data_IF_256525881386
#
_entry.id   IF_256525881386
#
_cell.length_a   1.000
_cell.length_b   1.000
_cell.length_c   1.000
_cell.angle_alpha   90.00
_cell.angle_beta   90.00
_cell.angle_gamma   90.00
#
_symmetry.space_group_name_H-M   'P 1'
#
loop_
_entity.id
_entity.type
_entity.pdbx_description
1 polymer ?
#
# COMPACT_ATOMS: atom_id res chain seq x y z
N UNK A 1 -29.53 22.69 -13.83
CA UNK A 1 -28.22 23.19 -13.28
C UNK A 1 -27.43 23.09 -11.97
N UNK A 2 -28.36 23.30 -10.52
CA UNK A 2 -27.57 23.36 -9.67
C UNK A 2 -28.09 21.70 -8.79
N UNK A 3 -29.40 20.68 -9.28
CA UNK A 3 -29.02 19.56 -9.39
C UNK A 3 -28.49 18.83 -9.71
N UNK A 4 -27.78 19.63 -11.76
CA UNK A 4 -26.74 18.12 -12.57
C UNK A 4 -25.54 18.21 -11.14
N UNK A 5 -24.95 19.25 -10.86
CA UNK A 5 -23.45 19.04 -10.16
C UNK A 5 -23.51 18.57 -8.92
N UNK A 6 -24.99 18.33 -8.47
CA UNK A 6 -24.68 17.45 -6.88
C UNK A 6 -25.06 15.96 -7.78
N UNK A 7 -25.79 15.11 -8.34
CA UNK A 7 -25.72 14.15 -9.46
C UNK A 7 -24.44 13.44 -9.76
N UNK A 8 -23.98 14.56 -10.49
CA UNK A 8 -22.38 14.38 -10.92
C UNK A 8 -21.67 14.17 -10.06
N UNK A 9 -21.53 14.76 -8.91
CA UNK A 9 -20.98 14.16 -7.44
C UNK A 9 -20.78 12.93 -7.10
N UNK A 10 -21.99 13.00 -6.41
CA UNK A 10 -22.90 11.40 -6.28
C UNK A 10 -22.18 10.31 -7.19
N UNK A 11 -22.53 10.45 -8.64
CA UNK A 11 -22.08 9.27 -9.55
C UNK A 11 -20.68 9.11 -9.35
N UNK A 12 -19.47 10.06 -9.20
CA UNK A 12 -18.44 9.99 -8.90
C UNK A 12 -17.68 9.19 -7.71
N UNK A 13 -17.95 9.56 -6.63
CA UNK A 13 -18.58 9.10 -5.45
C UNK A 13 -18.87 7.52 -5.55
N UNK A 14 -19.82 6.79 -6.03
CA UNK A 14 -20.32 5.60 -6.44
C UNK A 14 -19.76 4.74 -7.02
N UNK A 15 -18.96 5.63 -8.06
CA UNK A 15 -17.86 4.68 -9.26
C UNK A 15 -16.49 4.32 -8.19
N UNK A 16 -16.01 5.65 -7.73
CA UNK A 16 -14.97 5.21 -7.19
C UNK A 16 -14.62 4.68 -5.85
N UNK A 17 -15.87 4.33 -4.98
CA UNK A 17 -16.17 3.33 -3.90
C UNK A 17 -16.47 2.25 -4.49
N UNK A 18 -16.96 1.77 -5.46
CA UNK A 18 -17.36 0.15 -6.16
C UNK A 18 -15.72 0.27 -6.73
N UNK A 19 -15.25 0.93 -7.22
CA UNK A 19 -13.83 0.56 -8.03
C UNK A 19 -13.03 0.07 -7.02
N UNK A 20 -12.69 0.99 -5.82
CA UNK A 20 -11.76 0.58 -4.04
C UNK A 20 -12.14 -0.64 -3.87
N UNK A 21 -13.50 -0.49 -4.09
CA UNK A 21 -14.10 -2.43 -3.49
C UNK A 21 -13.63 -3.07 -4.40
N UNK A 22 -13.61 -3.08 -5.63
CA UNK A 22 -13.33 -4.00 -7.00
C UNK A 22 -11.69 -4.20 -6.93
N UNK A 23 -10.84 -3.27 -6.48
CA UNK A 23 -9.40 -3.35 -6.09
C UNK A 23 -9.14 -3.93 -4.99
N UNK A 24 -9.78 -4.21 -3.55
CA UNK A 24 -9.51 -4.30 -2.44
C UNK A 24 -10.32 -6.18 -2.47
N UNK A 25 -11.32 -6.05 -3.48
CA UNK A 25 -11.59 -7.71 -3.15
C UNK A 25 -10.11 -8.26 -4.83
N UNK A 26 -9.78 -7.85 -5.37
CA UNK A 26 -8.70 -8.37 -6.50
C UNK A 26 -7.40 -8.90 -5.50
N UNK A 27 -7.18 -7.90 -4.54
CA UNK A 27 -6.32 -7.91 -3.44
C UNK A 27 -6.06 -9.24 -2.68
N UNK A 28 -7.66 -9.11 -2.63
CA UNK A 28 -8.45 -10.66 -1.58
C UNK A 28 -8.07 -11.80 -2.06
N UNK A 29 -8.47 -11.51 -3.54
CA UNK A 29 -8.45 -12.82 -4.12
C UNK A 29 -7.04 -13.29 -4.72
N UNK A 30 -6.28 -12.73 -5.02
CA UNK A 30 -4.97 -12.71 -4.97
C UNK A 30 -4.75 -13.65 -3.64
N UNK A 31 -4.60 -12.78 -2.42
CA UNK A 31 -4.16 -13.62 -1.26
C UNK A 31 -4.46 -14.94 -0.93
N UNK A 32 -6.07 -14.94 -1.18
CA UNK A 32 -6.37 -16.34 -0.55
C UNK A 32 -6.04 -16.92 -2.21
N UNK A 33 -5.48 -17.12 -3.40
CA UNK A 33 -4.77 -18.11 -3.94
C UNK A 33 -3.56 -18.25 -3.80
N UNK A 34 -2.89 -17.40 -3.12
CA UNK A 34 -1.17 -17.52 -2.97
C UNK A 34 -1.71 -18.59 -1.38
N UNK A 35 -2.85 -18.47 -0.59
CA UNK A 35 -2.71 -19.14 0.51
C UNK A 35 -3.08 -20.50 -0.03
N UNK A 36 -3.78 -20.99 -1.05
CA UNK A 36 -4.18 -22.46 -1.63
C UNK A 36 -2.74 -22.45 -1.94
N UNK A 37 -2.44 -21.96 -2.53
CA UNK A 37 -1.31 -22.14 -3.14
C UNK A 37 -0.16 -22.97 -2.19
N UNK A 38 0.41 -21.97 -1.02
CA UNK A 38 1.12 -22.39 -0.24
C UNK A 38 0.60 -23.22 0.69
N UNK A 39 -0.21 -23.82 1.14
CA UNK A 39 -1.18 -24.79 1.53
C UNK A 39 -0.87 -25.90 0.81
N UNK A 40 -0.51 -26.15 -0.29
CA UNK A 40 -0.31 -27.13 -1.40
C UNK A 40 1.14 -27.75 -1.06
N UNK A 41 2.01 -26.79 -0.84
CA UNK A 41 3.74 -26.58 -0.70
C UNK A 41 4.15 -27.02 1.00
N UNK A 42 3.21 -26.69 1.74
CA UNK A 42 3.18 -26.35 3.19
C UNK A 42 4.38 -25.60 3.47
N UNK A 43 4.19 -24.56 2.64
CA UNK A 43 4.53 -23.14 2.94
C UNK A 43 3.91 -21.88 3.95
N UNK A 44 2.93 -22.71 4.34
CA UNK A 44 2.01 -21.44 4.93
C UNK A 44 2.81 -20.18 5.98
N UNK A 45 4.19 -20.71 6.86
CA UNK A 45 4.50 -19.28 7.34
C UNK A 45 5.04 -18.47 6.73
N UNK A 46 5.69 -18.57 5.17
CA UNK A 46 5.64 -17.75 3.79
C UNK A 46 4.53 -16.77 3.72
N UNK A 47 3.68 -16.93 4.09
CA UNK A 47 1.84 -16.33 3.53
C UNK A 47 2.08 -14.97 4.26
N UNK A 48 2.73 -14.45 5.56
CA UNK A 48 2.77 -13.79 6.52
C UNK A 48 3.46 -12.59 5.44
N UNK A 49 4.90 -13.22 4.93
CA UNK A 49 5.61 -12.22 3.82
C UNK A 49 5.15 -11.76 3.01
N UNK A 50 4.11 -12.69 2.28
CA UNK A 50 3.17 -12.26 1.37
C UNK A 50 2.28 -10.88 1.43
N UNK A 51 1.80 -11.19 3.26
CA UNK A 51 0.75 -10.04 3.65
C UNK A 51 1.50 -8.74 3.63
N UNK A 52 2.78 -8.86 4.69
CA UNK A 52 3.81 -7.32 4.40
C UNK A 52 3.87 -6.92 2.87
N UNK A 53 3.64 -7.72 1.87
CA UNK A 53 3.90 -6.89 0.52
C UNK A 53 3.12 -6.17 0.06
N UNK A 54 1.54 -6.95 0.42
CA UNK A 54 0.10 -6.94 -0.34
C UNK A 54 0.32 -4.90 0.16
N UNK A 55 0.90 -4.25 1.06
CA UNK A 55 1.10 -2.90 1.63
C UNK A 55 1.72 -2.37 0.22
N UNK A 56 2.56 -2.66 -0.16
CA UNK A 56 2.86 -1.43 -1.49
C UNK A 56 2.10 -1.51 -2.84
N UNK A 57 0.49 -2.50 -2.95
CA UNK A 57 -0.34 -1.77 -3.28
C UNK A 57 -1.02 -0.71 -2.57
N UNK A 58 -1.24 -0.22 -1.94
CA UNK A 58 -1.57 0.97 -1.02
C UNK A 58 -1.93 1.73 -1.73
N UNK A 59 -0.83 2.35 -2.30
CA UNK A 59 -0.73 3.78 -3.15
C UNK A 59 -1.55 3.16 -4.77
N UNK A 60 -1.40 2.35 -4.91
CA UNK A 60 -2.05 2.15 -6.25
C UNK A 60 -3.64 1.76 -6.99
N UNK A 61 -3.93 1.56 -5.10
CA UNK A 61 -5.50 1.31 -4.73
C UNK A 61 -5.64 2.92 -4.15
N UNK A 62 -4.99 3.66 -3.31
CA UNK A 62 -5.25 4.80 -3.07
C UNK A 62 -5.78 5.58 -4.58
N UNK A 63 -4.82 5.70 -5.67
CA UNK A 63 -4.91 6.31 -6.74
C UNK A 63 -6.45 5.48 -7.97
N UNK A 64 -6.92 4.66 -7.23
CA UNK A 64 -8.30 4.53 -7.91
C UNK A 64 -9.70 5.38 -7.15
N UNK A 65 -9.27 5.81 -6.06
CA UNK A 65 -9.97 6.61 -4.93
C UNK A 65 -9.98 8.11 -5.78
N UNK A 66 -8.61 8.37 -6.77
CA UNK A 66 -8.50 9.23 -7.55
C UNK A 66 -10.00 10.41 -7.79
N UNK A 67 -11.17 9.70 -8.49
CA UNK A 67 -12.28 10.91 -8.62
C UNK A 67 -12.72 11.47 -7.45
N UNK A 68 -12.80 11.48 -6.30
CA UNK A 68 -13.53 11.39 -5.09
C UNK A 68 -13.64 12.67 -4.12
N UNK A 69 -11.94 13.17 -3.92
CA UNK A 69 -11.71 13.65 -2.36
C UNK A 69 -11.47 15.36 -2.82
N UNK A 70 -11.39 16.04 -4.33
CA UNK A 70 -10.46 17.13 -4.63
C UNK A 70 -10.44 17.72 -5.86
N UNK A 71 -11.88 17.48 -6.73
CA UNK A 71 -11.95 18.33 -7.74
C UNK A 71 -13.26 18.83 -7.58
N UNK A 72 -12.84 20.36 -7.42
CA UNK A 72 -14.06 21.20 -7.98
C UNK A 72 -14.20 20.97 -9.75
N UNK A 73 -15.61 21.04 -10.12
CA UNK A 73 -15.44 21.09 -11.47
C UNK A 73 -14.96 22.22 -12.55
N UNK A 74 -14.65 23.64 -11.75
CA UNK A 74 -14.97 24.88 -12.62
C UNK A 74 -13.10 25.04 -13.24
N UNK A 75 -12.52 24.35 -12.86
CA UNK A 75 -10.84 24.74 -13.73
C UNK A 75 -10.41 23.73 -14.15
N UNK A 76 -9.47 24.01 -15.51
CA UNK A 76 -8.90 23.67 -16.34
C UNK A 76 -8.79 22.62 -16.90
N UNK A 77 -9.13 22.44 -17.45
CA UNK A 77 -8.93 21.48 -18.94
C UNK A 77 -7.24 20.84 -19.68
N UNK A 78 -7.62 19.46 -19.54
CA UNK A 78 -6.41 18.86 -20.61
C UNK A 78 -5.27 19.22 -19.78
N UNK A 79 -4.52 20.11 -19.39
CA UNK A 79 -2.90 20.30 -19.15
C UNK A 79 -2.31 19.46 -18.04
N UNK A 80 -3.73 19.01 -16.83
CA UNK A 80 -3.20 18.00 -15.57
C UNK A 80 -3.15 16.85 -15.81
N UNK A 81 -3.73 16.47 -16.99
CA UNK A 81 -3.76 14.64 -16.87
C UNK A 81 -2.41 13.94 -17.33
N UNK A 82 -1.58 14.73 -18.64
CA UNK A 82 -0.26 14.11 -18.50
C UNK A 82 0.74 13.70 -17.67
N UNK A 83 0.57 15.03 -16.38
CA UNK A 83 1.70 14.81 -15.74
C UNK A 83 1.49 13.98 -14.69
N UNK A 84 0.20 14.13 -14.19
CA UNK A 84 -0.86 13.31 -13.29
C UNK A 84 -0.38 11.77 -13.57
N UNK A 85 -0.60 11.33 -14.69
CA UNK A 85 -0.41 10.16 -15.53
C UNK A 85 0.61 9.62 -15.69
N UNK A 86 2.22 10.33 -15.62
CA UNK A 86 3.56 10.23 -15.40
C UNK A 86 3.77 10.02 -13.68
N UNK A 87 3.04 10.65 -12.70
CA UNK A 87 3.07 10.54 -11.24
C UNK A 87 2.61 9.17 -11.43
N UNK A 88 1.49 9.08 -11.89
CA UNK A 88 1.15 7.68 -11.24
C UNK A 88 2.04 6.53 -11.65
N UNK A 89 2.26 6.23 -12.95
CA UNK A 89 2.78 5.90 -13.79
C UNK A 89 4.41 5.74 -13.41
N UNK A 90 5.02 6.60 -12.88
CA UNK A 90 6.46 6.27 -11.71
C UNK A 90 5.91 5.41 -10.63
N UNK A 91 5.01 5.87 -9.96
CA UNK A 91 4.09 5.13 -8.43
C UNK A 91 4.11 3.79 -9.07
N UNK A 92 3.59 3.21 -9.81
CA UNK A 92 3.42 2.35 -10.17
C UNK A 92 4.46 1.17 -10.61
N UNK A 93 5.70 1.76 -11.60
CA UNK A 93 7.19 1.44 -11.56
C UNK A 93 7.32 1.17 -10.16
N UNK A 94 7.39 1.77 -9.36
CA UNK A 94 8.87 1.96 -8.01
C UNK A 94 7.83 0.78 -7.02
N UNK A 95 6.74 0.95 -6.90
CA UNK A 95 5.85 0.02 -6.31
C UNK A 95 6.07 -1.49 -6.90
N UNK A 96 5.99 -1.56 -8.42
CA UNK A 96 6.32 -2.92 -8.42
C UNK A 96 7.65 -3.69 -8.14
N UNK A 97 8.49 -2.20 -8.49
CA UNK A 97 10.22 -3.30 -8.54
C UNK A 97 10.35 -3.26 -6.74
N UNK A 98 9.49 -2.53 -6.15
CA UNK A 98 9.83 -2.80 -4.76
C UNK A 98 9.09 -3.95 -4.49
N UNK A 99 7.93 -4.47 -4.73
CA UNK A 99 7.51 -5.94 -4.75
C UNK A 99 8.32 -7.17 -5.31
N UNK A 100 8.57 -7.05 -5.87
CA UNK A 100 9.24 -8.00 -6.69
C UNK A 100 10.36 -8.17 -5.75
N UNK A 101 11.57 -7.61 -5.59
CA UNK A 101 12.48 -7.06 -4.70
C UNK A 101 11.94 -7.74 -3.54
N UNK A 102 10.78 -7.56 -2.91
CA UNK A 102 10.42 -8.34 -1.33
C UNK A 102 10.49 -9.85 -2.02
N UNK A 103 9.29 -9.76 -2.64
CA UNK A 103 9.26 -11.16 -2.86
C UNK A 103 10.27 -11.70 -2.89
N UNK A 104 11.11 -11.61 -3.82
CA UNK A 104 12.83 -12.65 -3.44
C UNK A 104 13.37 -12.14 -2.63
N UNK A 105 13.51 -11.66 -1.36
CA UNK A 105 14.04 -11.44 -0.21
C UNK A 105 12.97 -11.92 0.70
N UNK A 106 11.63 -12.61 0.64
CA UNK A 106 11.20 -12.78 1.46
C UNK A 106 11.42 -14.65 1.68
N UNK A 107 11.37 -15.18 0.12
CA UNK A 107 11.78 -16.37 -0.51
C UNK A 107 12.90 -16.71 -0.36
N UNK A 108 14.21 -15.66 0.06
CA UNK A 108 15.39 -16.11 0.37
C UNK A 108 15.68 -16.09 1.91
N UNK A 109 14.68 -15.15 2.64
CA UNK A 109 14.74 -15.55 4.03
C UNK A 109 14.41 -16.30 4.44
N UNK A 110 12.83 -16.72 3.95
CA UNK A 110 12.08 -18.21 4.29
C UNK A 110 13.39 -19.57 4.17
N UNK A 111 13.45 -19.28 3.35
CA UNK A 111 14.56 -20.96 3.02
C UNK A 111 15.60 -21.11 3.88
N UNK A 112 16.08 -19.97 4.25
CA UNK A 112 17.15 -19.75 5.45
C UNK A 112 16.71 -20.55 6.67
N UNK A 113 15.93 -19.40 7.26
CA UNK A 113 15.22 -19.49 8.81
C UNK A 113 14.16 -20.33 8.68
N UNK A 114 13.62 -20.82 8.22
CA UNK A 114 11.85 -21.48 8.28
C UNK A 114 12.22 -22.72 7.69
N UNK A 115 12.47 -23.10 6.25
CA UNK A 115 12.94 -24.41 5.85
C UNK A 115 14.43 -24.36 5.40
N UNK A 116 14.88 -25.51 6.04
CA UNK A 116 16.54 -25.89 5.98
C UNK A 116 16.79 -27.26 5.28
N UNK A 117 15.25 -27.74 4.54
CA UNK A 117 15.57 -28.56 3.76
C UNK A 117 15.20 -28.08 1.97
N UNK A 118 15.12 -26.83 1.84
CA UNK A 118 14.68 -26.19 0.50
C UNK A 118 15.52 -26.46 -0.45
N UNK A 119 15.66 -26.32 -1.49
CA UNK A 119 16.97 -26.36 -2.67
C UNK A 119 17.89 -25.03 -2.48
N UNK A 120 17.36 -23.71 -1.85
CA UNK A 120 18.35 -22.95 -1.79
C UNK A 120 19.23 -23.10 -0.31
N UNK A 121 18.60 -23.44 0.99
CA UNK A 121 19.35 -24.14 2.26
C UNK A 121 20.20 -25.22 1.76
N UNK A 122 20.05 -26.43 0.50
CA UNK A 122 21.00 -26.95 0.06
C UNK A 122 21.83 -26.78 -0.42
N UNK A 123 21.48 -25.38 -1.36
CA UNK A 123 22.53 -24.83 -2.36
C UNK A 123 23.53 -23.56 -1.57
N UNK A 124 23.25 -23.34 -0.62
CA UNK A 124 24.00 -22.45 0.71
C UNK A 124 24.56 -23.25 1.48
N UNK A 125 24.76 -24.85 1.94
CA UNK A 125 24.84 -25.31 2.68
C UNK A 125 24.91 -24.95 4.21
N UNK A 126 23.37 -24.65 4.01
CA UNK A 126 23.06 -24.31 5.67
C UNK A 126 22.55 -25.18 6.50
N UNK A 127 23.05 -26.40 7.29
CA UNK A 127 22.88 -26.92 7.90
C UNK A 127 22.92 -26.64 9.63
N UNK A 128 21.44 -25.64 9.85
CA UNK A 128 21.61 -25.32 11.30
C UNK A 128 20.91 -26.21 11.93
N UNK A 129 21.33 -27.00 12.90
CA UNK A 129 20.73 -27.72 13.98
C UNK A 129 20.35 -26.90 14.90
N UNK A 130 19.05 -26.10 14.86
CA UNK A 130 18.03 -25.77 16.30
C UNK A 130 16.84 -25.80 15.64
N UNK A 131 16.69 -26.50 17.48
CA UNK A 131 15.45 -26.74 17.68
C UNK A 131 14.73 -25.58 17.85
N UNK A 132 14.62 -24.55 17.48
CA UNK A 132 13.92 -23.70 17.93
C UNK A 132 12.78 -22.95 17.10
N UNK A 133 11.83 -22.97 17.27
CA UNK A 133 10.51 -22.76 16.23
C UNK A 133 10.70 -20.59 16.08
N UNK A 134 11.49 -20.47 14.91
CA UNK A 134 11.66 -19.04 15.04
C UNK A 134 10.60 -18.77 14.07
N UNK A 135 9.22 -18.73 14.29
CA UNK A 135 8.25 -18.68 13.37
C UNK A 135 7.49 -16.97 14.36
N UNK A 136 7.78 -16.92 15.58
CA UNK A 136 7.31 -15.95 16.08
C UNK A 136 8.16 -14.77 16.37
N UNK A 137 9.47 -14.75 16.01
CA UNK A 137 10.23 -14.03 15.17
C UNK A 137 10.18 -13.38 13.90
N UNK A 138 10.32 -14.61 13.14
CA UNK A 138 9.74 -14.26 11.60
C UNK A 138 8.23 -13.79 11.57
N UNK A 139 7.33 -13.61 12.51
CA UNK A 139 6.20 -12.87 12.56
C UNK A 139 6.36 -11.58 12.62
N UNK A 140 6.94 -11.38 14.06
CA UNK A 140 7.60 -9.92 14.30
C UNK A 140 8.32 -9.05 13.35
N UNK A 141 9.31 -9.69 12.84
CA UNK A 141 10.19 -9.33 12.05
C UNK A 141 9.23 -8.39 10.38
N UNK A 142 8.38 -9.60 10.18
CA UNK A 142 7.36 -9.49 8.64
C UNK A 142 6.40 -7.99 8.94
N UNK A 143 5.89 -8.13 10.58
CA UNK A 143 5.13 -7.10 10.79
C UNK A 143 6.30 -5.80 11.56
N UNK A 144 7.39 -6.02 11.65
CA UNK A 144 7.98 -4.53 11.08
C UNK A 144 8.46 -4.11 10.25
N UNK A 145 8.77 -4.98 8.97
CA UNK A 145 8.72 -4.56 7.64
C UNK A 145 7.68 -4.28 7.23
N UNK A 146 6.54 -4.86 7.48
CA UNK A 146 5.03 -4.22 6.82
C UNK A 146 5.17 -2.57 7.25
N UNK A 147 5.03 -2.43 8.46
CA UNK A 147 5.16 -1.10 9.08
C UNK A 147 6.15 0.12 8.45
N UNK A 148 7.31 -0.59 8.18
CA UNK A 148 8.42 0.63 6.88
C UNK A 148 7.61 0.27 5.74
N UNK A 149 7.47 -0.55 5.45
CA UNK A 149 7.15 -0.59 3.54
C UNK A 149 5.85 0.25 3.91
N UNK A 150 4.77 0.27 4.52
CA UNK A 150 3.45 1.20 4.58
C UNK A 150 4.21 2.67 4.67
N UNK A 151 4.98 2.80 5.73
CA UNK A 151 5.70 4.36 5.91
C UNK A 151 6.33 4.75 4.54
N UNK A 152 7.21 4.22 3.95
CA UNK A 152 7.67 4.10 2.01
C UNK A 152 6.58 4.23 1.16
N UNK A 153 5.19 3.36 1.48
CA UNK A 153 3.77 3.27 0.40
C UNK A 153 3.40 4.52 0.60
N UNK A 154 3.17 5.30 1.62
CA UNK A 154 2.67 6.40 1.75
C UNK A 154 3.33 7.41 1.70
N UNK A 155 4.78 7.51 1.88
CA UNK A 155 5.38 8.76 1.76
C UNK A 155 5.84 8.91 -0.11
N UNK A 156 6.22 7.92 -0.79
CA UNK A 156 6.61 7.95 -1.80
C UNK A 156 5.70 7.61 -3.01
N UNK A 157 4.81 7.17 -2.68
CA UNK A 157 3.56 6.13 -3.24
C UNK A 157 2.44 7.49 -3.67
N UNK A 158 1.45 7.53 -2.05
CA UNK A 158 0.51 8.44 -1.95
C UNK A 158 0.50 9.59 -2.17
N UNK A 159 1.74 10.33 -1.39
CA UNK A 159 1.80 11.31 -1.18
C UNK A 159 2.11 12.27 -2.13
N UNK A 160 2.78 12.18 -3.29
CA UNK A 160 3.29 13.03 -4.25
C UNK A 160 2.60 12.55 -5.12
N UNK A 161 1.60 12.23 -5.20
CA UNK A 161 0.11 12.22 -6.42
C UNK A 161 -0.57 12.72 -5.78
N UNK A 162 -1.03 12.89 -3.89
CA UNK A 162 -1.60 13.88 -3.92
C UNK A 162 -1.39 15.49 -3.85
N UNK A 163 -0.50 15.12 -3.98
CA UNK A 163 0.46 17.14 -3.58
C UNK A 163 0.48 17.84 -5.16
N UNK A 164 0.46 16.45 -6.27
CA UNK A 164 0.49 16.95 -7.98
C UNK A 164 -0.71 16.75 -8.46
N UNK A 165 -1.78 16.95 -7.37
CA UNK A 165 -3.42 17.40 -7.54
C UNK A 165 -3.59 18.72 -6.98
N UNK A 166 -3.26 18.91 -5.89
CA UNK A 166 -3.34 20.30 -5.18
C UNK A 166 -2.77 21.44 -5.88
N UNK A 167 -1.20 21.09 -5.61
CA UNK A 167 -0.17 22.33 -6.84
C UNK A 167 0.67 21.02 -7.08
N UNK A 168 0.65 20.99 -8.60
CA UNK A 168 1.80 20.58 -9.22
C UNK A 168 2.98 20.93 -9.71
N UNK A 169 3.90 20.81 -9.21
CA UNK A 169 5.77 21.39 -9.28
C UNK A 169 6.49 20.51 -9.72
N UNK A 170 5.53 19.61 -10.92
CA UNK A 170 7.00 18.55 -11.75
C UNK A 170 6.83 17.61 -10.97
N UNK A 171 6.65 16.05 -11.64
CA UNK A 171 7.13 14.60 -11.11
C UNK A 171 8.82 14.68 -10.04
N UNK A 172 9.40 15.26 -9.84
CA UNK A 172 10.45 15.04 -8.92
C UNK A 172 10.04 16.32 -7.57
N UNK A 173 9.58 17.45 -8.33
CA UNK A 173 9.08 18.76 -7.12
C UNK A 173 7.81 17.78 -6.03
N UNK A 174 7.24 17.17 -6.57
CA UNK A 174 6.01 16.59 -6.08
C UNK A 174 6.71 15.41 -4.47
N UNK A 175 7.48 15.09 -5.19
CA UNK A 175 8.38 13.51 -4.83
C UNK A 175 9.09 14.54 -3.58
N UNK A 176 10.02 15.44 -4.25
CA UNK A 176 10.46 15.87 -2.46
C UNK A 176 9.87 17.09 -1.82
N UNK A 177 8.70 17.64 -2.60
CA UNK A 177 7.55 18.07 -1.07
C UNK A 177 6.78 17.09 -0.65
N UNK A 178 6.58 15.91 -1.26
CA UNK A 178 5.87 14.90 -0.07
C UNK A 178 7.22 14.03 0.69
N UNK A 179 8.15 14.00 0.79
CA UNK A 179 9.60 13.48 1.51
C UNK A 179 9.62 15.03 2.75
N UNK A 180 9.87 15.80 2.19
CA UNK A 180 9.78 17.30 2.86
C UNK A 180 8.70 17.46 4.01
N UNK A 181 7.61 16.89 3.61
CA UNK A 181 5.93 16.76 4.56
C UNK A 181 6.17 15.79 5.39
N UNK A 182 6.55 14.61 5.37
CA UNK A 182 6.68 13.19 6.04
C UNK A 182 7.54 13.72 6.62
N UNK A 183 8.87 14.16 6.36
CA UNK A 183 10.64 14.42 7.14
C UNK A 183 9.55 15.51 8.48
N UNK A 184 8.64 16.67 8.18
CA UNK A 184 8.48 17.69 9.18
C UNK A 184 7.56 17.01 10.39
N UNK A 185 6.44 15.65 9.68
CA UNK A 185 5.37 14.72 10.42
C UNK A 185 5.52 13.92 10.64
N UNK A 186 6.75 13.61 10.74
CA UNK A 186 7.62 12.22 11.46
C UNK A 186 6.43 10.91 12.32
N UNK A 187 6.08 11.22 13.43
CA UNK A 187 5.22 11.02 14.43
C UNK A 187 4.24 10.78 13.84
N UNK A 188 3.37 11.62 13.05
CA UNK A 188 1.94 11.25 12.53
C UNK A 188 1.82 10.33 11.48
N UNK A 189 3.00 10.34 10.44
CA UNK A 189 3.36 9.15 9.11
C UNK A 189 3.41 7.76 9.89
N UNK A 190 4.04 7.79 10.82
CA UNK A 190 4.53 6.60 11.63
C UNK A 190 3.36 6.01 12.14
N UNK A 191 2.72 6.81 12.55
CA UNK A 191 1.34 6.18 13.37
C UNK A 191 0.24 6.34 12.22
N UNK A 192 0.33 6.28 10.81
CA UNK A 192 -0.66 6.35 9.52
C UNK A 192 -0.06 5.01 9.31
N UNK A 193 1.12 4.72 8.72
CA UNK A 193 1.94 3.83 8.17
C UNK A 193 1.37 2.48 9.25
N UNK A 194 1.61 2.54 10.49
CA UNK A 194 0.93 1.56 11.63
C UNK A 194 -0.37 1.04 11.45
N UNK A 195 -1.20 2.36 11.29
CA UNK A 195 -2.73 1.99 11.18
C UNK A 195 -2.71 0.99 9.42
N UNK A 196 -2.41 1.44 8.37
CA UNK A 196 -2.25 0.82 7.10
C UNK A 196 -1.53 -0.58 7.43
N UNK A 197 -0.46 -0.66 7.81
CA UNK A 197 -0.06 -1.90 8.37
C UNK A 197 -0.81 -3.19 9.12
N UNK A 198 -1.44 -2.68 10.24
CA UNK A 198 -2.38 -3.34 11.00
C UNK A 198 -3.85 -3.54 9.92
N UNK A 199 -4.34 -2.81 9.19
CA UNK A 199 -5.53 -2.97 8.35
C UNK A 199 -5.11 -4.12 7.65
N UNK A 200 -3.92 -3.82 6.98
CA UNK A 200 -4.02 -5.26 6.03
C UNK A 200 -3.19 -6.22 6.20
N UNK A 201 -2.04 -6.81 7.36
CA UNK A 201 -1.61 -8.04 7.57
C UNK A 201 -2.39 -8.38 8.80
N UNK A 202 -2.78 -7.65 9.70
CA UNK A 202 -3.70 -8.90 10.60
C UNK A 202 -4.76 -9.23 10.34
N UNK A 203 -6.24 -8.76 9.32
CA UNK A 203 -7.09 -9.14 8.35
C UNK A 203 -6.80 -10.45 7.61
N UNK A 204 -5.86 -9.98 6.65
CA UNK A 204 -5.47 -10.76 5.77
C UNK A 204 -4.91 -11.84 6.67
N UNK A 205 -4.24 -12.53 7.46
CA UNK A 205 -3.79 -13.48 8.41
C UNK A 205 -4.89 -14.22 9.51
N UNK A 206 -5.54 -13.61 9.45
CA UNK A 206 -6.41 -14.11 10.72
C UNK A 206 -8.08 -13.86 10.66
N UNK A 207 -8.58 -12.58 9.88
CA UNK A 207 -9.72 -12.19 10.12
C UNK A 207 -9.86 -12.05 8.37
N UNK A 208 -9.93 -13.38 7.30
CA UNK A 208 -10.00 -13.05 5.79
C UNK A 208 -11.46 -11.82 5.58
N UNK A 209 -12.65 -12.10 5.68
CA UNK A 209 -13.51 -11.57 5.21
C UNK A 209 -13.80 -9.90 5.86
N UNK A 210 -12.81 -9.54 6.89
CA UNK A 210 -12.84 -8.57 7.60
C UNK A 210 -11.40 -7.45 6.79
N UNK A 211 -10.32 -7.95 5.80
CA UNK A 211 -10.35 -7.00 5.03
C UNK A 211 -10.93 -6.39 4.18
N UNK A 212 -12.05 -6.94 3.45
CA UNK A 212 -13.00 -6.58 2.48
C UNK A 212 -13.49 -5.27 2.88
N UNK A 213 -13.33 -4.87 4.63
CA UNK A 213 -14.07 -3.65 5.28
C UNK A 213 -13.45 -2.78 5.37
N UNK A 214 -12.46 -3.00 6.40
CA UNK A 214 -11.13 -2.45 7.04
C UNK A 214 -10.37 -1.95 6.36
N UNK A 215 -9.60 -2.37 5.20
CA UNK A 215 -8.46 -1.83 4.31
C UNK A 215 -9.13 -0.43 3.54
N UNK A 216 -10.42 -0.30 2.79
CA UNK A 216 -11.17 0.75 2.32
C UNK A 216 -11.43 1.42 3.36
N UNK A 217 -11.84 1.18 4.25
CA UNK A 217 -12.04 2.38 5.61
C UNK A 217 -11.04 2.69 6.14
N UNK A 218 -10.03 2.20 6.24
CA UNK A 218 -8.99 2.92 7.16
C UNK A 218 -8.45 3.29 5.45
N UNK A 219 -8.14 3.21 4.45
CA UNK A 219 -7.62 4.28 3.23
C UNK A 219 -8.01 5.35 3.01
N UNK A 220 -9.31 5.38 3.37
CA UNK A 220 -10.25 6.34 2.54
C UNK A 220 -10.03 7.28 3.81
N UNK A 221 -10.04 6.92 5.12
CA UNK A 221 -9.75 7.79 6.47
C UNK A 221 -8.62 8.17 6.39
N UNK A 222 -7.61 7.80 5.87
CA UNK A 222 -5.90 8.65 5.96
C UNK A 222 -5.82 9.17 4.70
N UNK A 223 -6.44 8.94 3.69
CA UNK A 223 -6.37 9.97 2.66
C UNK A 223 -7.17 11.51 2.43
N UNK A 224 -8.33 11.27 3.43
CA UNK A 224 -8.75 12.37 3.91
C UNK A 224 -8.12 13.30 5.07
N UNK A 225 -7.69 12.40 6.07
CA UNK A 225 -6.45 13.25 6.71
C UNK A 225 -4.89 14.17 6.85
N UNK A 226 -4.79 13.23 5.63
CA UNK A 226 -3.05 13.49 5.22
C UNK A 226 -3.84 14.88 3.87
N UNK A 227 -4.65 14.77 3.50
CA UNK A 227 -5.16 15.30 2.40
C UNK A 227 -6.03 16.85 2.91
N UNK A 228 -6.08 17.01 4.08
CA UNK A 228 -6.21 18.30 5.35
C UNK A 228 -5.29 18.52 5.90
N UNK A 229 -4.47 17.65 6.29
CA UNK A 229 -3.00 17.90 6.62
C UNK A 229 -2.13 18.69 6.06
N UNK A 230 -2.03 18.44 5.10
CA UNK A 230 -1.38 19.21 4.14
C UNK A 230 -1.97 20.44 3.44
N UNK A 231 -2.93 20.43 3.60
CA UNK A 231 -3.40 21.74 2.98
C UNK A 231 -3.38 23.02 4.07
N UNK A 232 -3.52 22.59 5.57
CA UNK A 232 -3.51 23.55 6.55
C UNK A 232 -1.84 23.81 6.95
N UNK A 233 -0.81 23.14 6.30
CA UNK A 233 0.39 23.03 6.39
C UNK A 233 0.85 23.78 5.43
N UNK A 234 0.22 24.41 3.82
CA UNK A 234 1.00 25.26 2.92
C UNK A 234 0.03 26.73 3.51
N UNK A 235 -0.96 26.98 3.97
CA UNK A 235 -1.70 28.14 4.44
C UNK A 235 -0.41 28.77 5.75
N UNK A 236 0.27 28.26 6.58
CA UNK A 236 1.03 28.37 7.42
C UNK A 236 2.44 28.77 7.06
#
# INVERSE_FOLDING_TARGET
MHNDIKTQSIKRRVVSYGLLFIATFLIFAIAEGIRTLLDSYDLNAMFISFCAGFILFVPLVSLVLHPIILVDPENNKLRCKSTLMANIGLVFVVQVLFFLIWMTDAIALYSMYVDNSSFLAKAFNVSSESNSDLSVEFFWFNLLLAWLFALLSISIGLLPCLIARIKNRGTVGNFVASIGYAKANKLLFSCYSLIIALSVVIPLLYAKYLFLLAFPIALSLLIVAIGRGYLNSQRD
#
